data_IF_027792392511
#
_entry.id   IF_027792392511
#
_cell.length_a   1.000
_cell.length_b   1.000
_cell.length_c   1.000
_cell.angle_alpha   90.00
_cell.angle_beta   90.00
_cell.angle_gamma   90.00
#
_symmetry.space_group_name_H-M   'P 1'
#
loop_
_entity.id
_entity.type
_entity.pdbx_description
1 polymer ?
#
# COMPACT_ATOMS: atom_id res chain seq x y z
N UNK A 1 -4.34 -3.46 23.96
CA UNK A 1 -2.72 -2.96 22.63
C UNK A 1 -4.19 -2.43 21.64
N UNK A 2 -4.82 -3.48 20.57
CA UNK A 2 -5.19 -2.85 19.44
C UNK A 2 -6.94 -2.22 20.19
N UNK A 3 -7.14 -2.53 21.02
CA UNK A 3 -8.42 -1.30 21.64
C UNK A 3 -8.20 -0.11 21.89
N UNK A 4 -6.77 -0.19 22.04
CA UNK A 4 -6.46 1.12 22.57
C UNK A 4 -6.24 2.03 21.21
N UNK A 5 -5.62 1.42 20.35
CA UNK A 5 -5.76 2.12 18.99
C UNK A 5 -6.80 2.66 18.47
N UNK A 6 -8.25 1.62 18.43
CA UNK A 6 -8.86 2.16 18.35
C UNK A 6 -9.90 3.28 18.46
N UNK A 7 -9.63 3.67 19.64
CA UNK A 7 -10.11 4.19 20.56
C UNK A 7 -9.17 5.63 20.47
N UNK A 8 -8.41 6.03 19.41
CA UNK A 8 -7.59 7.17 19.15
C UNK A 8 -8.62 8.24 18.08
N UNK A 9 -8.53 9.26 18.37
CA UNK A 9 -9.41 10.41 17.32
C UNK A 9 -8.09 11.58 16.69
N UNK A 10 -8.88 11.48 15.43
CA UNK A 10 -8.22 13.03 15.43
C UNK A 10 -9.22 14.36 16.13
N UNK A 11 -8.13 14.93 16.82
CA UNK A 11 -8.73 15.79 17.76
C UNK A 11 -9.44 17.11 17.10
N UNK A 12 -10.23 17.03 17.51
CA UNK A 12 -11.42 18.10 17.57
C UNK A 12 -12.92 17.53 16.42
N UNK A 13 -12.23 16.34 16.41
CA UNK A 13 -13.43 15.37 15.72
C UNK A 13 -13.63 13.99 16.59
N UNK A 14 -14.98 13.67 16.17
CA UNK A 14 -15.05 12.21 16.41
C UNK A 14 -14.33 11.03 15.51
N UNK A 15 -14.04 11.48 14.83
CA UNK A 15 -13.48 10.72 13.83
C UNK A 15 -12.46 9.87 14.36
N UNK A 16 -11.95 8.48 13.75
CA UNK A 16 -11.30 7.69 14.40
C UNK A 16 -10.00 7.67 13.61
N UNK A 17 -9.05 7.86 14.31
CA UNK A 17 -7.17 8.19 13.94
C UNK A 17 -7.12 6.62 12.88
N UNK A 18 -7.68 5.59 13.77
CA UNK A 18 -6.84 4.21 12.68
C UNK A 18 -8.66 3.63 12.19
N UNK A 19 -8.48 3.41 10.86
CA UNK A 19 -9.43 2.48 9.82
C UNK A 19 -9.35 1.14 10.64
N UNK A 20 -8.25 0.44 10.46
CA UNK A 20 -8.10 -0.68 10.66
C UNK A 20 -7.27 -1.23 11.73
N UNK A 21 -6.53 -1.95 12.00
CA UNK A 21 -5.23 -2.21 13.15
C UNK A 21 -5.22 -4.20 12.48
N UNK A 22 -4.14 -4.17 12.40
CA UNK A 22 -4.00 -6.02 11.58
C UNK A 22 -2.36 -6.18 11.74
N UNK A 23 -2.90 -7.74 12.54
CA UNK A 23 -1.75 -8.31 12.32
C UNK A 23 -0.61 -8.58 11.32
N UNK A 24 0.07 -8.74 11.58
CA UNK A 24 1.53 -8.88 9.86
C UNK A 24 1.01 -9.90 9.13
N UNK A 25 1.10 -10.90 10.60
CA UNK A 25 0.53 -12.64 10.18
C UNK A 25 -1.02 -12.92 9.57
N UNK A 26 -1.67 -12.28 9.50
CA UNK A 26 -2.97 -11.98 8.51
C UNK A 26 -3.25 -11.60 7.58
N UNK A 27 -1.93 -10.67 7.19
CA UNK A 27 -2.17 -10.12 5.68
C UNK A 27 -0.83 -9.96 4.92
N UNK A 28 0.31 -10.74 5.34
CA UNK A 28 1.28 -10.90 4.44
C UNK A 28 2.24 -12.09 5.19
N UNK A 29 2.24 -13.28 3.72
CA UNK A 29 2.95 -14.43 3.66
C UNK A 29 4.05 -13.85 3.37
N UNK A 30 5.09 -15.34 3.60
CA UNK A 30 6.70 -15.51 3.12
C UNK A 30 7.94 -15.17 4.07
N UNK A 31 8.89 -15.43 3.42
CA UNK A 31 9.94 -15.53 4.03
C UNK A 31 10.27 -14.94 4.95
N UNK A 32 10.41 -13.68 4.32
CA UNK A 32 10.73 -12.01 5.09
C UNK A 32 10.08 -11.46 5.89
N UNK A 33 8.79 -12.32 6.44
CA UNK A 33 7.52 -11.75 7.20
C UNK A 33 8.16 -11.17 8.45
N UNK A 34 9.08 -12.15 9.00
CA UNK A 34 9.97 -11.59 10.52
C UNK A 34 10.49 -10.10 10.42
N UNK A 35 10.66 -9.63 9.03
CA UNK A 35 11.64 -8.51 8.95
C UNK A 35 10.05 -7.15 8.92
N UNK A 36 9.19 -7.50 9.19
CA UNK A 36 7.76 -6.49 9.02
C UNK A 36 7.88 -6.30 10.14
N UNK A 37 6.73 -5.30 10.83
CA UNK A 37 6.37 -4.96 12.15
C UNK A 37 5.16 -6.17 12.54
N UNK A 38 5.22 -5.95 13.77
CA UNK A 38 3.69 -7.20 14.54
C UNK A 38 2.67 -6.68 13.78
N UNK A 39 2.43 -5.39 14.29
CA UNK A 39 0.98 -4.64 14.02
C UNK A 39 1.25 -3.90 12.79
N UNK A 40 0.14 -3.67 11.70
CA UNK A 40 -0.33 -2.78 10.51
C UNK A 40 -1.16 -1.90 10.93
N UNK A 41 -1.46 -0.18 10.76
CA UNK A 41 -2.62 0.31 10.97
C UNK A 41 -2.71 1.30 9.76
N UNK A 42 -4.12 1.50 9.58
CA UNK A 42 -4.36 2.08 8.45
C UNK A 42 -5.25 3.77 9.08
N UNK A 43 -3.99 4.28 8.67
CA UNK A 43 -4.69 5.94 8.83
C UNK A 43 -5.86 6.42 8.57
N UNK A 44 -6.44 6.65 9.40
CA UNK A 44 -7.90 7.95 8.34
C UNK A 44 -7.46 9.01 7.80
N UNK A 45 -6.96 9.29 6.33
CA UNK A 45 -6.67 10.34 5.92
C UNK A 45 -8.36 10.90 5.32
N UNK A 46 -9.24 10.97 5.67
CA UNK A 46 -10.17 11.58 5.39
C UNK A 46 -10.33 13.36 5.86
N UNK A 47 -9.55 13.30 6.71
CA UNK A 47 -8.74 14.47 7.29
C UNK A 47 -7.49 14.74 7.76
N UNK A 48 -6.98 16.33 7.86
CA UNK A 48 -5.70 16.22 8.14
C UNK A 48 -5.35 15.70 9.47
N UNK A 49 -4.33 14.82 9.62
CA UNK A 49 -3.91 14.41 10.89
C UNK A 49 -2.75 15.60 11.75
N UNK A 50 -3.14 16.38 12.48
CA UNK A 50 -2.32 17.70 12.93
C UNK A 50 -2.25 17.12 13.71
N UNK A 51 -3.09 16.66 14.92
CA UNK A 51 -3.88 16.87 16.75
C UNK A 51 -4.56 15.49 16.64
N UNK A 52 -3.91 14.24 17.61
CA UNK A 52 -4.88 13.02 17.96
C UNK A 52 -5.04 13.06 19.34
N UNK A 53 -6.37 12.69 19.96
CA UNK A 53 -6.12 12.16 21.08
C UNK A 53 -6.37 10.95 21.58
N UNK A 54 -5.81 10.24 22.44
CA UNK A 54 -5.48 9.18 23.36
C UNK A 54 -6.21 9.32 24.99
N UNK A 55 -7.55 8.36 25.06
CA UNK A 55 -7.74 8.12 26.64
C UNK A 55 -6.76 8.03 27.36
N UNK A 56 -5.39 7.21 26.69
CA UNK A 56 -4.68 6.81 27.74
C UNK A 56 -3.46 7.45 27.77
N UNK A 57 -3.09 8.26 27.09
CA UNK A 57 -1.75 9.20 26.93
C UNK A 57 -2.42 11.35 26.45
N UNK A 58 -3.24 11.01 26.58
CA UNK A 58 -3.80 12.56 26.47
C UNK A 58 -3.42 13.56 24.89
N UNK A 59 -3.17 14.53 24.57
CA UNK A 59 -2.95 14.46 22.99
C UNK A 59 -1.99 15.02 22.74
N UNK A 60 -1.65 14.61 21.26
CA UNK A 60 -0.50 14.61 20.84
C UNK A 60 -0.27 15.26 19.85
N UNK A 61 0.15 16.65 19.58
CA UNK A 61 0.28 17.69 18.19
C UNK A 61 1.76 17.20 17.70
N UNK A 62 1.56 17.53 16.44
CA UNK A 62 2.85 17.35 15.31
C UNK A 62 2.15 18.42 13.98
N UNK A 63 2.89 19.38 14.14
CA UNK A 63 3.40 20.37 13.25
C UNK A 63 3.93 19.59 11.90
N UNK A 64 3.55 18.76 11.28
CA UNK A 64 4.58 18.63 10.07
C UNK A 64 4.75 19.72 9.01
N UNK A 65 5.71 20.07 9.04
CA UNK A 65 6.52 20.96 8.16
C UNK A 65 6.29 19.78 6.66
N UNK A 66 5.17 19.53 5.90
CA UNK A 66 5.21 19.03 4.57
C UNK A 66 6.15 20.19 3.32
N UNK A 67 7.36 19.61 3.83
CA UNK A 67 8.20 19.55 2.62
C UNK A 67 7.76 19.13 1.41
N UNK A 68 6.81 18.32 1.12
CA UNK A 68 6.54 17.17 0.20
C UNK A 68 4.86 17.09 0.45
N UNK A 69 4.21 17.43 -0.62
CA UNK A 69 2.34 17.07 -0.42
C UNK A 69 2.39 15.73 -1.17
N UNK A 70 2.99 14.98 -1.40
CA UNK A 70 2.78 13.59 -2.25
C UNK A 70 2.75 12.64 -1.34
N UNK A 71 1.08 12.50 -0.83
CA UNK A 71 0.73 11.35 0.40
C UNK A 71 0.24 10.31 -0.92
N UNK A 72 1.04 8.81 -1.21
CA UNK A 72 0.62 7.86 -2.00
C UNK A 72 -0.87 7.37 -1.49
N UNK A 73 -1.61 8.31 -1.85
CA UNK A 73 -3.38 7.83 -1.47
C UNK A 73 -3.75 6.79 -2.52
N UNK A 74 -3.85 7.23 -3.24
CA UNK A 74 -4.11 7.19 -4.73
C UNK A 74 -3.57 5.05 -4.65
N UNK A 75 -4.65 4.04 -4.94
CA UNK A 75 -4.17 2.73 -5.02
C UNK A 75 -4.71 1.90 -6.49
N UNK A 76 -4.19 3.05 -7.52
CA UNK A 76 -4.28 2.85 -8.80
C UNK A 76 -3.11 3.43 -9.63
N UNK A 77 -2.37 2.93 -10.25
CA UNK A 77 -1.36 3.35 -11.23
C UNK A 77 -1.88 3.47 -12.43
N UNK A 78 -1.14 3.68 -13.48
CA UNK A 78 -1.33 3.80 -14.55
C UNK A 78 0.34 3.01 -15.31
N UNK A 79 -0.34 2.20 -16.27
CA UNK A 79 1.24 1.83 -17.05
C UNK A 79 0.97 1.74 -18.58
N UNK A 80 1.95 2.18 -19.14
CA UNK A 80 1.94 2.53 -20.92
C UNK A 80 3.03 1.49 -20.99
N UNK A 81 2.70 1.22 -22.30
CA UNK A 81 3.55 0.41 -22.60
C UNK A 81 3.32 0.57 -24.46
N UNK A 82 4.71 0.49 -24.92
CA UNK A 82 4.85 0.70 -26.27
C UNK A 82 6.00 0.20 -26.89
N UNK A 83 6.02 -0.26 -27.98
CA UNK A 83 7.21 -0.62 -28.82
C UNK A 83 6.92 -2.39 -29.62
N UNK A 84 7.88 -2.46 -30.32
CA UNK A 84 7.18 -4.31 -31.27
C UNK A 84 7.22 -5.40 -30.26
N UNK A 85 6.03 -5.43 -31.08
CA UNK A 85 5.66 -7.34 -30.09
C UNK A 85 4.96 -6.61 -28.85
N UNK A 86 3.98 -5.31 -28.65
CA UNK A 86 3.22 -5.06 -28.12
C UNK A 86 2.08 -4.93 -28.44
N UNK A 87 1.42 -5.86 -28.04
CA UNK A 87 -0.16 -5.42 -28.67
C UNK A 87 -1.05 -4.99 -27.74
N UNK A 88 -2.31 -4.23 -27.89
CA UNK A 88 -3.37 -3.54 -27.01
C UNK A 88 -3.71 -4.41 -26.34
N UNK A 89 -4.03 -4.44 -24.88
CA UNK A 89 -4.43 -5.55 -23.56
C UNK A 89 -6.12 -4.97 -24.41
N UNK A 90 -6.72 -6.22 -24.22
CA UNK A 90 -8.11 -6.55 -25.08
C UNK A 90 -8.86 -6.37 -23.91
N UNK A 91 -8.52 -6.84 -22.29
CA UNK A 91 -9.24 -6.97 -21.34
C UNK A 91 -8.86 -5.85 -20.37
N UNK A 92 -9.52 -5.23 -19.39
CA UNK A 92 -9.44 -4.79 -18.11
C UNK A 92 -8.83 -5.74 -17.21
N UNK A 93 -7.67 -6.23 -17.48
CA UNK A 93 -7.08 -7.49 -16.66
C UNK A 93 -6.51 -6.39 -15.26
N UNK A 94 -7.03 -6.55 -14.09
CA UNK A 94 -5.86 -6.01 -13.07
C UNK A 94 -4.49 -6.20 -13.10
N UNK A 95 -3.32 -5.47 -13.40
CA UNK A 95 -2.04 -5.68 -13.62
C UNK A 95 -1.84 -5.63 -12.19
N UNK A 96 -1.44 -6.26 -11.50
CA UNK A 96 -0.31 -6.21 -10.39
C UNK A 96 1.16 -5.60 -10.62
N UNK A 97 1.35 -4.69 -10.08
CA UNK A 97 2.95 -3.94 -10.44
C UNK A 97 4.32 -5.39 -9.76
N UNK A 98 3.72 -6.40 -9.12
CA UNK A 98 4.48 -7.62 -10.02
C UNK A 98 4.82 -8.31 -10.25
N UNK A 99 3.83 -7.79 -11.91
CA UNK A 99 3.78 -8.67 -13.25
C UNK A 99 4.23 -7.73 -14.06
N UNK A 100 5.11 -6.59 -13.61
CA UNK A 100 6.16 -5.88 -14.41
C UNK A 100 7.35 -6.75 -14.83
N UNK A 101 7.81 -7.32 -14.24
CA UNK A 101 9.57 -7.79 -14.04
C UNK A 101 9.41 -9.65 -14.62
N UNK A 102 8.06 -10.23 -14.75
CA UNK A 102 8.03 -11.03 -15.33
C UNK A 102 7.34 -11.04 -16.51
N UNK A 103 7.16 -9.46 -17.14
CA UNK A 103 6.36 -9.21 -18.64
C UNK A 103 7.49 -9.16 -19.57
N UNK A 104 8.17 -7.68 -19.04
CA UNK A 104 9.68 -7.76 -18.93
C UNK A 104 10.97 -8.32 -19.72
N UNK A 105 10.83 -9.56 -18.82
CA UNK A 105 11.44 -10.62 -19.38
C UNK A 105 11.14 -11.60 -20.79
N UNK A 106 9.82 -11.94 -20.52
CA UNK A 106 8.72 -12.32 -21.27
C UNK A 106 9.16 -11.67 -22.70
N UNK A 107 9.18 -10.00 -22.77
CA UNK A 107 9.35 -9.14 -23.76
C UNK A 107 10.81 -9.51 -24.47
N UNK A 108 11.69 -9.80 -23.61
CA UNK A 108 13.45 -9.67 -23.63
C UNK A 108 13.79 -11.04 -24.34
N UNK A 109 12.87 -11.86 -24.48
CA UNK A 109 12.97 -13.30 -24.39
C UNK A 109 14.07 -14.20 -23.58
N UNK A 110 14.01 -13.68 -22.11
CA UNK A 110 15.01 -14.34 -21.23
C UNK A 110 13.65 -15.68 -20.52
N UNK A 111 14.16 -16.59 -19.77
CA UNK A 111 13.58 -17.28 -19.01
C UNK A 111 13.36 -17.24 -17.82
N UNK A 112 12.60 -17.40 -17.46
CA UNK A 112 11.80 -17.17 -15.97
C UNK A 112 12.57 -17.17 -15.07
N UNK A 113 12.67 -16.05 -13.88
CA UNK A 113 13.45 -16.15 -12.88
C UNK A 113 12.70 -16.75 -11.68
N UNK A 114 12.93 -16.73 -10.43
CA UNK A 114 11.51 -16.62 -9.18
C UNK A 114 10.90 -15.69 -9.18
N UNK A 115 10.38 -15.08 -9.90
CA UNK A 115 9.45 -14.23 -10.25
C UNK A 115 8.07 -14.45 -9.16
N UNK A 116 7.50 -13.07 -8.31
CA UNK A 116 6.01 -13.66 -7.41
C UNK A 116 5.38 -13.25 -8.15
N UNK A 117 5.15 -12.08 -9.45
CA UNK A 117 3.91 -12.08 -10.25
C UNK A 117 3.84 -13.19 -11.78
N UNK A 118 3.35 -12.46 -12.38
CA UNK A 118 3.20 -13.79 -13.98
C UNK A 118 3.09 -12.50 -14.92
N UNK A 119 3.77 -12.79 -16.10
CA UNK A 119 3.67 -11.99 -17.33
C UNK A 119 2.33 -12.44 -17.79
N UNK A 120 1.80 -11.20 -17.72
CA UNK A 120 0.33 -10.72 -18.56
C UNK A 120 0.56 -9.91 -19.95
N UNK A 121 1.51 -10.72 -20.74
CA UNK A 121 1.37 -10.95 -22.32
C UNK A 121 0.31 -12.16 -22.51
N UNK A 122 -0.36 -11.70 -23.82
CA UNK A 122 -1.13 -13.30 -24.11
C UNK A 122 -0.06 -13.80 -25.16
N UNK A 123 0.21 -15.41 -24.63
CA UNK A 123 1.02 -16.37 -25.08
C UNK A 123 0.28 -16.48 -26.73
#
# INVERSE_FOLDING_TARGET
MIADLSAMRINGTQAPLITAAMLTSDVHNGPMRHMLPDILVEWNHTLPIETVSSPLIGEVRNTVKRTRSGDHLNRHGALFVAGQGVSPLTNAQTIQDVDLAPTIAALLGLESAHYYGSSFLAG
#
